data_IF_757584921205
#
_entry.id   IF_757584921205
#
_cell.length_a   1.000
_cell.length_b   1.000
_cell.length_c   1.000
_cell.angle_alpha   90.00
_cell.angle_beta   90.00
_cell.angle_gamma   90.00
#
_symmetry.space_group_name_H-M   'P 1'
#
loop_
_entity.id
_entity.type
_entity.pdbx_description
1 polymer ?
#
# COMPACT_ATOMS: atom_id res chain seq x y z
N UNK A 1 -24.89 9.25 9.53
CA UNK A 1 -23.70 9.81 8.98
C UNK A 1 -22.08 8.80 9.64
N UNK A 2 -22.23 7.48 10.72
CA UNK A 2 -21.33 7.13 11.49
C UNK A 2 -21.02 5.97 10.18
N UNK A 3 -21.74 5.60 9.24
CA UNK A 3 -21.26 4.54 8.84
C UNK A 3 -20.29 5.07 7.21
N UNK A 4 -20.51 6.37 6.74
CA UNK A 4 -19.65 6.83 5.54
C UNK A 4 -18.79 6.95 6.44
N UNK A 5 -18.82 7.54 7.35
CA UNK A 5 -17.16 7.97 8.28
C UNK A 5 -16.08 6.43 8.51
N UNK A 6 -17.01 5.19 8.61
CA UNK A 6 -16.65 4.05 8.18
C UNK A 6 -15.45 3.84 7.50
N UNK A 7 -16.87 3.93 6.27
CA UNK A 7 -15.94 3.79 4.98
C UNK A 7 -14.51 4.51 4.12
N UNK A 8 -14.86 5.49 4.65
CA UNK A 8 -13.80 6.65 3.91
C UNK A 8 -12.52 6.38 4.62
N UNK A 9 -12.53 6.12 6.22
CA UNK A 9 -11.37 5.31 6.19
C UNK A 9 -10.65 4.39 6.10
N UNK A 10 -11.31 3.48 5.42
CA UNK A 10 -10.76 2.09 4.66
C UNK A 10 -10.49 2.73 3.39
N UNK A 11 -11.22 3.44 2.82
CA UNK A 11 -10.90 4.17 1.72
C UNK A 11 -9.72 5.06 1.63
N UNK A 12 -9.18 5.36 2.41
CA UNK A 12 -7.76 6.49 3.05
C UNK A 12 -6.97 5.19 2.88
N UNK A 13 -6.93 3.79 3.76
CA UNK A 13 -5.90 3.57 3.47
C UNK A 13 -5.38 2.45 2.35
N UNK A 14 -7.07 2.38 1.46
CA UNK A 14 -6.31 1.65 0.13
C UNK A 14 -5.58 2.64 -0.72
N UNK A 15 -5.82 4.05 -0.63
CA UNK A 15 -5.09 5.27 -1.40
C UNK A 15 -4.00 5.56 -0.76
N UNK A 16 -3.48 5.06 0.56
CA UNK A 16 -2.46 5.14 1.01
C UNK A 16 -1.79 3.96 0.68
N UNK A 17 -2.19 2.95 0.60
CA UNK A 17 -1.37 1.35 0.32
C UNK A 17 -0.74 1.82 -1.41
N UNK A 18 -1.77 1.93 -1.74
CA UNK A 18 -1.09 2.12 -3.54
C UNK A 18 -0.16 3.29 -3.92
N UNK A 19 -0.28 4.47 -2.85
CA UNK A 19 0.31 5.24 -3.25
C UNK A 19 2.04 5.31 -2.63
N UNK A 20 1.89 4.23 -1.63
CA UNK A 20 3.37 3.68 -1.18
C UNK A 20 3.63 2.17 -2.54
N UNK A 21 2.82 1.65 -2.99
CA UNK A 21 3.36 0.45 -3.96
C UNK A 21 4.12 1.24 -5.03
N UNK A 22 3.10 2.28 -5.52
CA UNK A 22 3.44 3.12 -6.90
C UNK A 22 4.93 3.87 -6.74
N UNK A 23 5.32 4.46 -5.26
CA UNK A 23 6.33 5.18 -4.65
C UNK A 23 7.31 4.02 -4.97
N UNK A 24 7.21 2.82 -4.29
CA UNK A 24 8.44 1.83 -4.31
C UNK A 24 8.58 1.24 -5.32
N UNK A 25 7.38 1.21 -6.14
CA UNK A 25 7.83 0.46 -7.66
C UNK A 25 9.01 1.40 -8.36
N UNK A 26 8.31 3.23 -8.54
CA UNK A 26 8.98 3.69 -9.20
C UNK A 26 10.80 4.07 -9.37
N UNK A 27 11.08 4.08 -7.27
CA UNK A 27 12.27 3.68 -6.71
C UNK A 27 12.99 2.64 -7.29
N UNK A 28 12.50 1.24 -7.18
CA UNK A 28 13.04 -0.16 -7.74
C UNK A 28 13.08 0.38 -9.32
N UNK A 29 12.81 1.33 -9.95
CA UNK A 29 12.79 1.01 -11.31
C UNK A 29 13.81 2.01 -11.69
N UNK A 30 13.49 3.04 -11.32
CA UNK A 30 14.73 4.56 -11.71
C UNK A 30 15.93 4.94 -11.21
N UNK A 31 15.93 3.88 -10.32
CA UNK A 31 17.07 4.14 -9.30
C UNK A 31 18.38 3.24 -9.48
N UNK A 32 19.25 3.56 -10.34
CA UNK A 32 20.16 1.79 -10.66
C UNK A 32 21.44 2.29 -9.58
N UNK A 33 21.66 3.52 -8.31
CA UNK A 33 22.51 3.75 -7.68
C UNK A 33 22.23 3.10 -6.96
N UNK A 34 21.90 2.75 -5.95
CA UNK A 34 21.50 1.95 -4.45
C UNK A 34 21.82 0.87 -4.68
N UNK A 35 22.55 0.85 -3.33
CA UNK A 35 23.12 -0.71 -3.44
C UNK A 35 22.64 -1.74 -3.29
N UNK A 36 22.39 -2.34 -4.53
CA UNK A 36 21.07 -3.07 -4.74
C UNK A 36 20.54 -4.51 -3.55
N UNK A 37 21.38 -4.77 -2.86
CA UNK A 37 20.43 -6.05 -2.28
C UNK A 37 19.99 -5.77 -1.08
N UNK A 38 20.00 -5.16 -0.46
CA UNK A 38 19.47 -4.86 0.90
C UNK A 38 18.54 -4.36 0.75
N UNK A 39 18.66 -2.51 -0.23
CA UNK A 39 17.30 -2.45 -0.36
C UNK A 39 16.28 -2.62 -1.02
N UNK A 40 16.46 -3.21 -2.06
CA UNK A 40 15.72 -4.21 -2.96
C UNK A 40 15.20 -4.64 -1.97
N UNK A 41 15.30 -5.64 -0.79
CA UNK A 41 14.75 -6.96 -0.06
C UNK A 41 13.73 -6.17 0.92
N UNK A 42 14.61 -5.39 1.25
CA UNK A 42 13.32 -4.04 2.28
C UNK A 42 12.18 -3.55 1.45
N UNK A 43 12.57 -2.92 0.31
CA UNK A 43 11.52 -2.22 -0.81
C UNK A 43 10.31 -3.47 -1.09
N UNK A 44 10.92 -4.58 -1.43
CA UNK A 44 10.41 -5.57 -2.12
C UNK A 44 9.33 -6.31 -0.68
N UNK A 45 9.25 -6.29 0.69
CA UNK A 45 8.70 -6.98 1.98
C UNK A 45 7.66 -5.83 2.25
N UNK A 46 8.22 -4.06 2.08
CA UNK A 46 7.70 -2.89 1.98
C UNK A 46 6.21 -3.17 1.41
N UNK A 47 6.24 -3.35 0.12
CA UNK A 47 5.48 -3.90 -1.00
C UNK A 47 4.40 -4.61 -1.20
N UNK A 48 5.12 -5.59 -0.52
CA UNK A 48 3.86 -6.92 -0.44
C UNK A 48 3.37 -6.97 1.30
N UNK A 49 3.92 -6.27 1.87
CA UNK A 49 3.17 -5.63 3.09
C UNK A 49 1.80 -4.72 3.03
N UNK A 50 2.23 -3.70 2.12
CA UNK A 50 1.52 -2.65 1.77
C UNK A 50 0.02 -3.29 1.26
N UNK A 51 0.62 -4.28 -0.32
CA UNK A 51 -0.49 -4.92 -0.64
C UNK A 51 -1.40 -5.76 0.17
N UNK A 52 -0.71 -6.40 1.00
CA UNK A 52 -1.62 -6.85 2.39
C UNK A 52 -2.67 -5.70 2.84
N UNK A 53 -2.34 -4.67 3.42
CA UNK A 53 -2.88 -4.01 4.14
C UNK A 53 -4.06 -3.25 2.85
N UNK A 54 -3.58 -2.60 1.65
CA UNK A 54 -4.20 -2.53 0.81
C UNK A 54 -5.40 -3.44 0.49
N UNK A 55 -5.40 -4.66 0.57
CA UNK A 55 -6.43 -6.12 0.32
C UNK A 55 -7.01 -6.48 1.45
N UNK A 56 -6.61 -5.41 2.62
CA UNK A 56 -7.35 -6.06 3.74
C UNK A 56 -8.34 -4.70 3.77
N UNK A 57 -8.13 -3.49 3.44
CA UNK A 57 -9.11 -2.01 3.52
C UNK A 57 -10.04 -2.54 2.18
N UNK A 58 -9.76 -3.43 1.28
CA UNK A 58 -10.59 -3.08 0.02
C UNK A 58 -11.58 -4.48 0.80
N UNK A 59 -11.40 -5.45 1.52
CA UNK A 59 -12.50 -6.68 2.02
C UNK A 59 -12.98 -6.15 2.66
N UNK A 60 -12.49 -5.12 4.18
CA UNK A 60 -13.07 -4.26 5.04
C UNK A 60 -14.58 -3.22 4.32
N UNK A 61 -13.92 -2.47 3.44
CA UNK A 61 -14.46 -1.59 2.73
C UNK A 61 -15.88 -2.21 2.34
N UNK A 62 -15.85 -3.47 1.46
CA UNK A 62 -17.11 -4.16 0.85
C UNK A 62 -17.99 -4.97 2.24
N UNK A 63 -17.42 -5.26 3.06
CA UNK A 63 -17.96 -6.27 4.15
C UNK A 63 -18.56 -5.11 5.10
N UNK A 64 -18.49 -3.84 5.39
CA UNK A 64 -19.06 -3.24 6.23
C UNK A 64 -20.27 -2.43 5.51
N UNK A 65 -21.28 -3.23 6.22
CA UNK A 65 -23.12 -2.96 5.93
C UNK A 65 -23.71 -1.90 6.80
#
# INVERSE_FOLDING_TARGET
>A
MEYLRKRMKFLLIIIFSVAIILFVQYEMNYDTNINLKKVRVIMTILKIACGGYGLYGLVQFFRVK
#
